data_IF_783201859526
#
_entry.id   IF_783201859526
#
_cell.length_a   1.000
_cell.length_b   1.000
_cell.length_c   1.000
_cell.angle_alpha   90.00
_cell.angle_beta   90.00
_cell.angle_gamma   90.00
#
_symmetry.space_group_name_H-M   'P 1'
#
loop_
_entity.id
_entity.type
_entity.pdbx_description
1 polymer ?
#
# COMPACT_ATOMS: atom_id res chain seq x y z
N UNK A 1 30.80 -14.69 24.38
CA UNK A 1 31.01 -13.94 23.04
C UNK A 1 29.72 -14.33 21.86
N UNK A 2 30.00 -15.26 21.29
CA UNK A 2 28.47 -15.70 20.71
C UNK A 2 27.31 -14.88 20.72
N UNK A 3 26.92 -14.77 22.16
CA UNK A 3 25.21 -14.32 22.06
C UNK A 3 25.35 -12.65 22.21
N UNK A 4 26.16 -11.85 22.16
CA UNK A 4 26.38 -11.19 22.01
C UNK A 4 26.38 -10.33 20.43
N UNK A 5 27.12 -10.97 19.54
CA UNK A 5 27.11 -11.19 18.18
C UNK A 5 25.88 -11.78 17.36
N UNK A 6 25.71 -13.16 18.06
CA UNK A 6 24.32 -13.14 17.53
C UNK A 6 22.94 -12.02 17.83
N UNK A 7 23.14 -11.21 19.38
CA UNK A 7 22.01 -10.19 19.34
C UNK A 7 22.59 -9.10 18.23
N UNK A 8 23.30 -8.87 18.21
CA UNK A 8 24.05 -7.93 16.89
C UNK A 8 23.37 -8.33 15.69
N UNK A 9 23.59 -9.33 15.55
CA UNK A 9 23.21 -9.81 14.10
C UNK A 9 21.54 -9.70 13.58
N UNK A 10 20.79 -9.92 14.79
CA UNK A 10 19.39 -10.09 15.15
C UNK A 10 18.99 -8.75 14.91
N UNK A 11 19.51 -7.57 16.01
CA UNK A 11 19.05 -6.41 15.60
C UNK A 11 19.06 -5.88 14.52
N UNK A 12 20.35 -5.99 13.53
CA UNK A 12 20.72 -5.71 12.38
C UNK A 12 19.99 -6.12 11.56
N UNK A 13 19.52 -7.21 11.07
CA UNK A 13 18.72 -7.85 10.18
C UNK A 13 17.32 -7.31 10.22
N UNK A 14 16.68 -6.50 11.76
CA UNK A 14 15.55 -6.25 11.60
C UNK A 14 15.53 -5.02 11.11
N UNK A 15 16.71 -3.97 11.29
CA UNK A 15 16.92 -2.82 11.24
C UNK A 15 16.53 -2.70 9.56
N UNK A 16 17.74 -3.57 8.87
CA UNK A 16 17.61 -3.54 7.43
C UNK A 16 16.17 -3.96 6.88
N UNK A 17 15.30 -4.91 7.83
CA UNK A 17 14.09 -5.24 7.11
C UNK A 17 13.09 -3.96 7.09
N UNK A 18 13.06 -3.01 8.48
CA UNK A 18 12.76 -1.62 8.66
C UNK A 18 12.95 -0.55 7.28
N UNK A 19 13.94 -0.60 7.03
CA UNK A 19 14.36 0.46 6.65
C UNK A 19 14.20 -0.07 4.91
N UNK A 20 14.17 -1.81 4.71
CA UNK A 20 13.28 -1.70 3.25
C UNK A 20 11.88 -1.22 2.80
N UNK A 21 10.99 -1.75 4.23
CA UNK A 21 9.89 -1.47 4.44
C UNK A 21 9.28 0.58 3.79
N UNK A 22 10.45 1.08 4.61
CA UNK A 22 10.08 2.48 4.85
C UNK A 22 9.99 3.36 3.57
N UNK A 23 10.67 3.11 2.22
CA UNK A 23 9.83 3.80 1.44
C UNK A 23 8.76 4.08 0.98
N UNK A 24 8.00 2.49 0.84
CA UNK A 24 6.80 2.01 0.41
C UNK A 24 5.82 2.85 1.47
N UNK A 25 6.20 2.53 2.74
CA UNK A 25 5.55 3.23 3.44
C UNK A 25 5.38 4.18 3.34
N UNK A 26 6.01 5.26 3.08
CA UNK A 26 6.35 6.55 2.56
C UNK A 26 5.53 7.27 1.48
N UNK A 27 5.33 6.35 0.77
CA UNK A 27 4.31 6.72 -0.39
C UNK A 27 2.96 6.79 -0.25
N UNK A 28 2.68 5.88 1.07
CA UNK A 28 0.99 5.80 1.80
C UNK A 28 1.08 6.52 2.71
N UNK A 29 2.04 7.14 3.78
CA UNK A 29 1.28 7.44 4.97
C UNK A 29 3.07 8.17 5.38
N UNK A 30 3.38 9.47 5.36
CA UNK A 30 4.90 10.19 5.71
C UNK A 30 4.96 9.66 7.40
N UNK A 31 3.83 9.22 7.91
CA UNK A 31 4.32 9.06 9.59
C UNK A 31 4.76 7.81 9.49
N UNK A 32 3.91 7.08 9.02
CA UNK A 32 4.15 5.45 8.88
C UNK A 32 5.59 5.10 8.27
N UNK A 33 6.07 5.81 6.84
CA UNK A 33 7.05 6.00 6.51
C UNK A 33 8.84 6.15 7.22
N UNK A 34 8.09 7.25 8.59
CA UNK A 34 9.26 7.58 8.78
C UNK A 34 9.30 6.77 10.44
N UNK A 35 8.20 6.46 10.81
CA UNK A 35 8.18 5.51 12.07
C UNK A 35 9.26 4.24 11.33
N UNK A 36 8.92 3.83 10.32
CA UNK A 36 9.72 2.74 9.67
C UNK A 36 11.29 2.79 9.74
N UNK A 37 11.72 4.29 8.83
CA UNK A 37 12.65 4.34 8.38
C UNK A 37 13.90 4.86 9.98
N UNK A 38 13.17 6.11 11.10
CA UNK A 38 13.89 6.03 12.54
C UNK A 38 14.00 4.99 12.91
N UNK A 39 13.26 3.47 13.36
CA UNK A 39 12.75 2.52 13.74
C UNK A 39 13.81 1.41 13.34
N UNK A 40 14.24 1.19 11.98
CA UNK A 40 15.39 1.05 11.49
C UNK A 40 16.72 1.12 11.52
N UNK A 41 16.99 2.85 11.55
CA UNK A 41 18.01 3.60 11.91
C UNK A 41 18.50 3.05 13.49
N UNK A 42 17.26 2.99 14.42
CA UNK A 42 17.81 2.91 15.20
C UNK A 42 18.00 1.54 15.93
N UNK A 43 17.46 0.50 15.28
CA UNK A 43 18.21 -0.80 15.56
C UNK A 43 19.22 -1.27 15.11
N UNK A 44 19.17 -0.63 13.90
CA UNK A 44 21.03 -0.42 13.33
C UNK A 44 22.31 -0.15 14.40
N UNK A 45 21.52 1.10 14.94
CA UNK A 45 22.27 1.50 16.22
C UNK A 45 22.50 0.38 17.04
N UNK A 46 21.60 -0.41 17.57
CA UNK A 46 21.90 -1.04 18.51
C UNK A 46 22.90 -2.07 18.42
N UNK A 47 23.32 -2.71 16.86
CA UNK A 47 24.84 -3.49 16.90
C UNK A 47 25.69 -2.78 17.80
N UNK A 48 25.98 -1.55 17.94
CA UNK A 48 27.20 -1.39 18.32
C UNK A 48 27.45 -0.94 19.82
N UNK A 49 26.97 -0.99 20.49
CA UNK A 49 26.45 -1.36 22.00
C UNK A 49 26.46 -3.03 22.14
N UNK A 50 26.23 -3.80 21.41
CA UNK A 50 26.12 -4.99 21.62
C UNK A 50 27.65 -5.82 21.42
N UNK A 51 27.90 -5.00 19.76
CA UNK A 51 29.23 -5.77 19.80
C UNK A 51 30.36 -5.45 20.37
N UNK A 52 30.23 -4.05 20.92
CA UNK A 52 31.34 -3.57 21.99
C UNK A 52 30.76 -3.59 23.19
N UNK A 53 30.27 -4.20 23.65
CA UNK A 53 29.50 -4.20 25.02
C UNK A 53 29.45 -3.40 26.20
N UNK A 54 28.69 -2.19 25.34
CA UNK A 54 28.88 -1.14 26.41
C UNK A 54 27.98 -1.22 27.65
N UNK A 55 27.55 -3.04 28.26
CA UNK A 55 27.15 -3.07 29.05
C UNK A 55 25.36 -2.94 29.46
N UNK A 56 25.41 -3.76 30.39
CA UNK A 56 23.54 -3.56 30.74
C UNK A 56 22.76 -2.92 30.42
N UNK A 57 23.30 -1.02 31.07
CA UNK A 57 22.23 -0.43 30.96
C UNK A 57 21.53 0.02 29.21
N UNK A 58 22.52 -0.53 28.40
CA UNK A 58 22.81 -0.11 27.02
C UNK A 58 21.73 -1.44 26.10
N UNK A 59 21.85 -2.70 27.05
CA UNK A 59 21.31 -3.49 26.69
C UNK A 59 19.54 -3.26 26.68
N UNK A 60 19.39 -2.71 28.45
CA UNK A 60 18.09 -3.08 28.78
C UNK A 60 17.32 -1.35 27.86
N UNK A 61 18.31 -0.76 27.63
CA UNK A 61 17.46 0.29 26.49
C UNK A 61 17.24 -0.12 24.87
N UNK A 62 18.47 -0.81 24.73
CA UNK A 62 17.78 -1.58 23.11
C UNK A 62 16.11 -2.37 23.86
N UNK A 63 16.41 -3.25 24.68
CA UNK A 63 15.14 -4.23 25.18
C UNK A 63 14.05 -3.22 24.84
N UNK A 64 14.16 -2.23 25.44
CA UNK A 64 13.00 -1.61 25.60
C UNK A 64 12.13 -0.31 24.55
N UNK A 65 13.43 -0.08 24.09
CA UNK A 65 12.76 0.25 22.28
C UNK A 65 12.35 -0.56 21.22
N UNK A 66 13.09 -1.57 21.27
CA UNK A 66 12.56 -2.60 20.77
C UNK A 66 11.12 -3.55 20.89
N UNK A 67 11.03 -3.81 22.10
CA UNK A 67 9.78 -3.97 22.52
C UNK A 67 8.49 -3.01 22.23
N UNK A 68 8.66 -1.27 22.36
CA UNK A 68 7.65 -0.73 21.89
C UNK A 68 7.45 -1.10 20.25
N UNK A 69 8.31 -0.87 19.63
CA UNK A 69 7.99 -1.62 18.18
C UNK A 69 7.31 -2.81 17.83
N UNK A 70 7.84 -3.94 18.63
CA UNK A 70 6.72 -4.98 18.86
C UNK A 70 4.84 -5.00 19.62
N UNK A 71 5.32 -4.01 20.27
CA UNK A 71 3.64 -3.41 21.09
C UNK A 71 3.09 -2.80 20.07
N UNK A 72 3.59 -1.97 19.22
CA UNK A 72 2.84 -1.26 17.91
C UNK A 72 2.70 -2.14 17.49
N UNK A 73 3.46 -3.01 16.49
CA UNK A 73 2.79 -4.05 15.75
C UNK A 73 1.86 -5.17 16.09
N UNK A 74 1.41 -5.58 17.96
CA UNK A 74 0.70 -6.19 18.27
C UNK A 74 -0.50 -5.55 17.86
N UNK A 75 -1.27 -4.21 18.78
CA UNK A 75 -1.61 -3.18 18.93
C UNK A 75 -2.68 -3.08 17.32
N UNK A 76 -1.51 -3.06 16.63
CA UNK A 76 -2.35 -2.55 15.11
C UNK A 76 -2.67 -3.77 14.49
N UNK A 77 -2.51 -4.86 15.13
CA UNK A 77 -3.05 -6.08 14.76
C UNK A 77 -3.81 -6.63 15.59
N UNK A 78 -4.94 -5.52 16.41
CA UNK A 78 -6.13 -6.18 17.54
C UNK A 78 -7.54 -5.32 16.70
N UNK A 79 -8.18 -6.40 17.00
CA UNK A 79 -9.36 -5.77 15.94
C UNK A 79 -10.22 -4.50 16.95
N UNK A 80 -9.92 -3.35 16.04
CA UNK A 80 -10.62 -2.17 16.94
C UNK A 80 -9.29 -1.04 17.73
N UNK A 81 -8.70 -1.61 17.23
CA UNK A 81 -7.38 -0.81 17.60
C UNK A 81 -7.32 0.93 18.33
N UNK A 82 -6.38 1.05 19.14
CA UNK A 82 -6.24 2.77 19.16
C UNK A 82 -6.25 3.69 18.54
N UNK A 83 -5.08 2.82 17.80
CA UNK A 83 -4.27 3.33 16.97
C UNK A 83 -4.90 4.23 15.78
N UNK A 84 -5.81 3.31 14.68
CA UNK A 84 -5.69 2.74 13.40
C UNK A 84 -7.01 2.36 13.18
N UNK A 85 -7.73 2.05 14.52
CA UNK A 85 -9.02 1.80 14.56
C UNK A 85 -9.95 0.22 14.04
N UNK A 86 -8.48 -0.16 13.47
CA UNK A 86 -8.89 -1.35 12.47
C UNK A 86 -7.46 -2.46 12.40
N UNK A 87 -7.66 -3.74 12.24
CA UNK A 87 -6.56 -4.55 12.37
C UNK A 87 -5.94 -4.36 10.71
N UNK A 88 -4.52 -4.09 11.40
CA UNK A 88 -3.44 -4.19 9.98
C UNK A 88 -3.18 -5.38 9.92
N UNK A 89 -3.02 -6.20 8.45
CA UNK A 89 -2.54 -7.32 8.30
C UNK A 89 -1.12 -7.65 8.15
N UNK A 90 -0.89 -8.79 7.73
CA UNK A 90 0.64 -9.33 8.45
C UNK A 90 1.20 -9.82 6.92
N UNK A 91 1.80 -9.35 6.50
CA UNK A 91 2.94 -9.55 5.29
C UNK A 91 4.32 -10.72 5.90
N UNK A 92 5.20 -11.68 5.34
CA UNK A 92 5.90 -12.57 5.36
C UNK A 92 6.98 -11.59 5.89
N UNK A 93 7.16 -10.85 5.60
CA UNK A 93 8.58 -9.58 5.78
C UNK A 93 8.19 -8.77 7.65
N UNK A 94 6.86 -8.29 7.76
CA UNK A 94 6.51 -8.19 9.01
C UNK A 94 6.80 -9.25 9.98
N UNK A 95 6.31 -10.30 9.74
CA UNK A 95 6.49 -11.30 10.55
C UNK A 95 7.87 -11.77 11.13
N UNK A 96 8.76 -11.36 9.81
CA UNK A 96 10.05 -11.45 10.03
C UNK A 96 11.13 -10.38 10.86
N UNK A 97 10.29 -9.28 10.85
CA UNK A 97 10.97 -8.11 11.47
C UNK A 97 10.61 -9.06 13.01
N UNK A 98 9.11 -8.81 13.26
CA UNK A 98 9.14 -9.40 14.78
C UNK A 98 9.84 -10.63 15.22
N UNK A 99 10.02 -11.30 14.53
CA UNK A 99 11.21 -12.70 14.70
C UNK A 99 12.48 -12.55 15.35
N UNK A 100 13.18 -11.46 14.32
CA UNK A 100 14.35 -10.94 14.72
C UNK A 100 14.45 -10.30 15.75
N UNK A 101 13.21 -9.25 16.00
CA UNK A 101 13.37 -8.30 17.26
C UNK A 101 13.09 -9.13 19.01
N UNK A 102 12.14 -9.85 18.36
CA UNK A 102 11.88 -11.03 19.48
C UNK A 102 13.24 -12.03 19.93
N UNK A 103 13.92 -12.56 18.95
CA UNK A 103 15.13 -12.84 19.14
C UNK A 103 16.15 -12.16 19.82
N UNK A 104 16.29 -10.97 19.68
CA UNK A 104 17.42 -9.81 20.03
C UNK A 104 16.96 -9.76 21.38
N UNK A 105 15.86 -9.00 22.03
CA UNK A 105 15.24 -9.27 23.09
C UNK A 105 15.57 -10.28 23.85
N UNK A 106 14.93 -11.53 23.54
CA UNK A 106 15.57 -12.61 24.26
C UNK A 106 17.26 -12.92 24.37
N UNK A 107 17.96 -12.66 23.75
CA UNK A 107 19.94 -12.78 24.00
C UNK A 107 19.47 -11.08 24.61
N UNK A 108 19.40 -10.50 24.52
CA UNK A 108 20.14 -9.30 25.24
C UNK A 108 19.66 -9.57 26.18
N UNK A 109 18.12 -10.22 26.91
CA UNK A 109 17.88 -10.38 28.10
C UNK A 109 18.87 -11.54 29.33
N UNK A 110 18.98 -12.45 28.36
CA UNK A 110 19.67 -13.66 28.60
C UNK A 110 21.05 -12.89 28.69
N UNK A 111 21.99 -12.33 28.13
CA UNK A 111 22.99 -11.14 27.84
C UNK A 111 23.29 -11.02 29.16
N UNK A 112 22.01 -10.01 30.26
CA UNK A 112 22.00 -9.05 31.41
C UNK A 112 21.92 -9.76 32.52
N UNK A 113 21.01 -10.83 32.30
CA UNK A 113 20.80 -12.52 33.70
C UNK A 113 22.51 -13.14 33.92
N UNK A 114 22.76 -13.18 32.41
CA UNK A 114 24.61 -14.31 32.82
C UNK A 114 25.77 -12.99 33.19
N UNK A 115 25.61 -12.07 32.66
CA UNK A 115 26.23 -10.84 33.52
C UNK A 115 26.35 -10.66 34.75
N UNK A 116 24.98 -10.23 35.41
CA UNK A 116 24.15 -9.90 36.70
C UNK A 116 24.81 -11.15 37.61
N UNK A 117 24.74 -12.79 37.07
CA UNK A 117 25.07 -13.89 37.87
C UNK A 117 26.43 -13.70 38.02
N UNK A 118 27.27 -13.80 36.61
CA UNK A 118 28.99 -13.74 36.75
C UNK A 118 29.38 -12.18 37.85
N UNK A 119 28.62 -11.06 37.97
CA UNK A 119 29.18 -9.86 38.72
C UNK A 119 29.00 -10.30 40.26
N UNK A 120 27.60 -11.45 40.29
CA UNK A 120 27.57 -11.83 41.98
C UNK A 120 28.58 -12.61 42.22
N UNK A 121 28.64 -13.86 41.38
CA UNK A 121 29.83 -15.06 41.64
C UNK A 121 31.18 -14.12 41.65
N UNK A 122 31.51 -12.90 41.20
CA UNK A 122 32.86 -11.97 41.86
C UNK A 122 32.74 -11.59 42.55
N UNK A 123 31.80 -11.05 43.26
CA UNK A 123 31.01 -9.96 44.25
C UNK A 123 31.24 -11.07 45.55
N UNK A 124 30.89 -12.18 45.65
CA UNK A 124 30.80 -13.27 46.53
C UNK A 124 32.39 -14.32 46.98
N UNK A 125 33.17 -13.97 45.81
CA UNK A 125 34.74 -14.82 46.19
C UNK A 125 35.61 -13.09 46.60
N UNK A 126 34.90 -12.47 46.20
CA UNK A 126 35.76 -11.42 46.57
C UNK A 126 35.76 -10.89 48.59
N UNK A 127 34.58 -11.52 48.88
CA UNK A 127 34.00 -11.44 50.08
C UNK A 127 34.75 -12.66 50.96
N UNK A 128 35.18 -13.42 49.99
CA UNK A 128 35.93 -14.48 51.10
C UNK A 128 37.50 -14.75 50.85
N UNK A 129 38.25 -13.27 50.24
CA UNK A 129 39.47 -12.70 50.09
C UNK A 129 39.54 -11.71 50.65
N UNK A 130 40.58 -11.57 51.95
CA UNK A 130 40.54 -9.88 52.33
C UNK A 130 40.83 -8.78 51.36
N UNK A 131 40.13 -8.00 51.87
CA UNK A 131 39.78 -6.67 50.57
C UNK A 131 40.74 -5.52 50.39
N UNK A 132 41.87 -5.79 49.12
CA UNK A 132 42.78 -4.57 48.79
C UNK A 132 41.76 -3.09 48.26
N UNK A 133 41.30 -1.89 48.32
CA UNK A 133 41.35 -0.83 47.71
C UNK A 133 40.32 -0.41 46.41
N UNK A 134 39.54 0.28 46.72
CA UNK A 134 38.61 0.39 45.51
C UNK A 134 39.11 1.39 44.84
N UNK A 135 39.31 1.39 43.40
CA UNK A 135 38.99 2.60 42.57
C UNK A 135 38.03 2.60 41.83
N UNK A 136 37.25 3.77 41.82
CA UNK A 136 36.21 3.89 41.49
C UNK A 136 36.36 4.92 39.86
N UNK A 137 35.99 4.57 39.10
CA UNK A 137 36.44 5.46 37.85
C UNK A 137 35.44 5.76 37.53
N UNK A 138 35.08 6.93 36.96
CA UNK A 138 33.76 7.72 36.55
C UNK A 138 33.14 7.09 34.80
N UNK A 139 32.03 7.87 35.14
CA UNK A 139 30.51 7.50 34.44
C UNK A 139 31.28 9.02 33.24
N UNK A 140 31.39 8.81 31.84
CA UNK A 140 30.76 9.54 31.09
C UNK A 140 29.55 9.89 31.01
N UNK A 141 29.33 11.16 30.66
CA UNK A 141 28.21 12.08 30.67
C UNK A 141 27.44 12.01 29.15
N UNK A 142 26.65 11.47 28.43
CA UNK A 142 26.30 11.40 27.28
C UNK A 142 24.81 11.14 27.12
N UNK A 143 23.94 11.27 28.05
CA UNK A 143 22.68 11.10 28.18
C UNK A 143 21.80 11.97 27.96
N UNK A 144 20.94 12.75 26.74
CA UNK A 144 20.30 13.67 26.62
C UNK A 144 19.44 14.04 25.38
N UNK A 145 19.90 13.12 24.25
CA UNK A 145 19.16 13.94 23.26
C UNK A 145 18.63 12.76 22.20
N UNK A 146 18.52 11.22 22.36
CA UNK A 146 17.99 10.13 21.86
C UNK A 146 16.62 10.26 22.52
N UNK A 147 16.37 10.08 24.13
CA UNK A 147 15.20 9.73 24.73
C UNK A 147 14.30 10.88 24.56
N UNK A 148 14.75 12.33 24.15
CA UNK A 148 13.24 12.90 24.42
C UNK A 148 12.87 13.43 22.71
N UNK A 149 13.20 12.36 21.46
CA UNK A 149 12.80 12.66 20.22
C UNK A 149 11.40 11.26 19.88
N UNK A 150 11.44 10.08 20.75
CA UNK A 150 10.42 9.71 20.90
C UNK A 150 9.43 9.57 21.80
N UNK A 151 9.15 10.47 22.52
CA UNK A 151 8.81 11.02 23.50
C UNK A 151 7.81 12.06 23.12
N UNK A 152 7.81 12.88 21.81
CA UNK A 152 6.99 13.94 21.73
C UNK A 152 6.14 14.05 20.81
N UNK A 153 6.27 12.78 20.06
CA UNK A 153 5.01 12.37 18.86
C UNK A 153 3.18 12.01 20.07
N UNK A 154 3.59 11.35 21.05
CA UNK A 154 1.85 11.03 21.92
C UNK A 154 1.32 11.97 22.69
N UNK A 155 0.51 12.64 22.39
CA UNK A 155 -0.34 13.37 23.24
C UNK A 155 -1.07 14.33 22.34
N UNK A 156 -2.23 14.17 21.54
CA UNK A 156 -3.75 15.06 21.73
C UNK A 156 -4.02 14.42 20.78
N UNK A 157 -5.37 13.99 21.34
CA UNK A 157 -6.51 13.85 20.44
C UNK A 157 -7.85 13.02 21.91
N UNK A 158 -8.78 13.73 21.90
CA UNK A 158 -10.00 13.38 23.22
C UNK A 158 -10.98 12.34 22.70
N UNK A 159 -11.10 11.54 23.09
CA UNK A 159 -12.13 10.05 23.17
C UNK A 159 -13.37 10.90 23.73
N UNK A 160 -14.37 10.86 22.50
CA UNK A 160 -15.37 10.83 22.81
C UNK A 160 -16.69 9.58 22.14
N UNK A 161 -17.19 8.51 22.91
CA UNK A 161 -17.69 6.65 22.12
C UNK A 161 -19.22 8.18 22.05
N UNK A 162 -19.59 7.03 20.83
CA UNK A 162 -21.25 7.30 20.55
C UNK A 162 -21.33 5.34 20.78
N UNK A 163 -22.15 5.12 21.46
CA UNK A 163 -23.13 3.69 21.91
C UNK A 163 -23.31 2.75 20.66
N UNK A 164 -23.53 1.93 20.39
CA UNK A 164 -24.46 0.98 19.60
C UNK A 164 -25.97 1.17 19.58
N UNK A 165 -26.20 0.93 18.05
CA UNK A 165 -28.16 0.68 18.09
C UNK A 165 -27.73 -0.73 17.01
N UNK A 166 -28.36 -1.22 17.57
CA UNK A 166 -29.04 -2.23 17.28
C UNK A 166 -29.65 -2.81 16.29
N UNK A 167 -29.70 -3.15 15.30
CA UNK A 167 -30.25 -3.99 13.85
C UNK A 167 -30.97 -5.09 13.75
N UNK A 168 -32.10 -5.67 13.86
CA UNK A 168 -32.70 -6.59 14.16
C UNK A 168 -32.48 -8.14 12.96
N UNK A 169 -32.65 -9.20 12.61
CA UNK A 169 -32.33 -10.19 11.92
C UNK A 169 -32.70 -10.59 10.81
N UNK A 170 -31.92 -11.43 9.70
CA UNK A 170 -32.00 -11.99 8.30
C UNK A 170 -33.27 -12.94 8.50
N UNK A 171 -33.67 -12.38 7.31
CA UNK A 171 -34.91 -14.37 6.78
C UNK A 171 -33.73 -14.50 5.84
N UNK A 172 -33.71 -15.83 5.91
CA UNK A 172 -32.98 -16.85 4.81
C UNK A 172 -33.99 -17.45 3.74
N UNK A 173 -33.47 -17.46 2.82
CA UNK A 173 -34.23 -18.02 1.44
C UNK A 173 -33.51 -18.89 0.42
N UNK A 174 -32.97 -19.78 0.37
CA UNK A 174 -32.14 -20.79 -0.75
C UNK A 174 -32.77 -20.56 -1.84
N UNK A 175 -32.26 -21.23 -2.87
CA UNK A 175 -32.51 -20.68 -4.15
C UNK A 175 -33.43 -21.88 -4.98
N UNK A 176 -34.43 -21.10 -6.14
CA UNK A 176 -34.88 -21.89 -7.16
C UNK A 176 -33.79 -21.84 -8.39
N UNK A 177 -33.86 -23.18 -8.95
CA UNK A 177 -33.40 -23.65 -10.68
C UNK A 177 -34.49 -23.20 -11.24
N UNK A 178 -33.75 -22.62 -12.34
CA UNK A 178 -34.69 -22.38 -13.51
C UNK A 178 -34.03 -22.92 -14.42
N UNK A 179 -34.55 -23.29 -15.35
CA UNK A 179 -33.56 -24.15 -16.90
C UNK A 179 -33.19 -22.95 -17.49
N UNK A 180 -32.51 -23.62 -18.74
CA UNK A 180 -31.90 -23.27 -19.67
C UNK A 180 -33.24 -22.91 -20.65
N UNK A 181 -32.76 -21.23 -21.86
CA UNK A 181 -33.80 -21.16 -23.14
C UNK A 181 -32.78 -20.96 -23.46
N UNK A 182 -32.95 -21.27 -25.19
CA UNK A 182 -32.41 -20.86 -26.27
C UNK A 182 -31.77 -19.26 -26.27
N UNK A 183 -30.43 -19.42 -27.37
CA UNK A 183 -29.75 -18.22 -27.74
C UNK A 183 -31.36 -17.63 -28.75
N UNK A 184 -31.30 -16.14 -29.62
CA UNK A 184 -30.34 -16.47 -30.87
C UNK A 184 -29.26 -15.38 -31.00
N UNK A 185 -28.41 -15.85 -32.03
CA UNK A 185 -27.00 -14.78 -32.67
C UNK A 185 -26.90 -13.58 -32.95
N UNK A 186 -26.68 -12.32 -32.90
CA UNK A 186 -26.25 -11.37 -34.07
C UNK A 186 -26.47 -10.04 -33.23
N UNK A 187 -25.29 -9.06 -33.83
CA UNK A 187 -25.49 -7.38 -33.75
C UNK A 187 -26.30 -6.88 -32.72
N UNK A 188 -24.88 -6.19 -31.50
CA UNK A 188 -25.51 -5.01 -31.52
C UNK A 188 -24.54 -4.60 -30.60
N UNK A 189 -23.16 -4.99 -30.48
CA UNK A 189 -21.94 -4.72 -29.91
C UNK A 189 -20.72 -3.47 -30.78
N UNK A 190 -21.83 -2.66 -31.69
CA UNK A 190 -20.60 -1.33 -32.71
C UNK A 190 -21.05 -0.28 -32.56
N UNK A 191 -22.29 0.06 -31.75
CA UNK A 191 -22.87 2.00 -31.46
C UNK A 191 -22.78 2.50 -30.30
N UNK A 192 -21.58 1.94 -29.40
CA UNK A 192 -21.53 2.82 -28.47
C UNK A 192 -20.08 3.37 -27.98
N UNK A 193 -19.34 3.65 -29.50
CA UNK A 193 -18.04 3.96 -29.58
C UNK A 193 -17.57 5.61 -29.91
N UNK A 194 -18.94 6.38 -30.05
CA UNK A 194 -18.64 8.01 -30.77
C UNK A 194 -19.06 8.99 -29.79
N UNK A 195 -18.18 9.40 -29.16
CA UNK A 195 -18.32 10.55 -28.24
C UNK A 195 -18.30 11.56 -29.09
N UNK A 196 -19.32 12.41 -29.09
CA UNK A 196 -19.94 13.72 -30.35
C UNK A 196 -18.80 14.67 -29.61
N UNK A 197 -18.10 15.17 -30.75
CA UNK A 197 -17.12 16.32 -30.89
C UNK A 197 -17.60 17.64 -30.48
N UNK A 198 -18.11 17.95 -29.29
CA UNK A 198 -18.57 19.00 -28.90
C UNK A 198 -19.28 19.75 -27.52
N UNK A 199 -19.05 18.68 -26.50
CA UNK A 199 -19.64 18.36 -25.29
C UNK A 199 -18.57 19.97 -24.49
N UNK A 200 -19.18 20.24 -23.49
CA UNK A 200 -19.01 20.97 -22.36
C UNK A 200 -18.31 19.93 -21.55
N UNK A 201 -17.05 20.60 -20.82
CA UNK A 201 -16.14 19.70 -20.00
C UNK A 201 -17.05 19.42 -18.90
N UNK A 202 -17.90 18.64 -17.99
CA UNK A 202 -18.80 18.30 -17.31
C UNK A 202 -18.63 17.12 -16.81
N UNK A 203 -17.98 16.57 -15.89
CA UNK A 203 -18.62 15.27 -15.59
C UNK A 203 -19.43 15.33 -14.72
N UNK A 204 -20.47 14.62 -15.28
CA UNK A 204 -21.61 14.64 -14.40
C UNK A 204 -21.94 13.79 -13.05
N UNK A 205 -23.03 14.18 -12.59
CA UNK A 205 -23.43 14.99 -11.60
C UNK A 205 -22.66 15.34 -10.43
N UNK A 206 -21.36 15.98 -10.20
CA UNK A 206 -21.34 16.71 -9.06
C UNK A 206 -20.83 18.39 -9.22
N UNK A 207 -22.04 19.15 -8.22
CA UNK A 207 -21.54 20.55 -8.36
C UNK A 207 -20.59 21.51 -7.90
N UNK A 208 -19.46 20.72 -8.58
CA UNK A 208 -18.23 21.06 -8.94
C UNK A 208 -17.45 21.21 -10.20
N UNK A 209 -17.86 22.38 -10.75
CA UNK A 209 -16.52 22.38 -11.86
C UNK A 209 -15.41 22.04 -11.76
N UNK A 210 -15.13 20.37 -11.50
CA UNK A 210 -13.65 20.26 -11.46
C UNK A 210 -12.81 20.64 -12.92
N UNK A 211 -11.92 21.47 -13.02
CA UNK A 211 -11.23 22.02 -14.07
C UNK A 211 -10.21 20.86 -14.62
N UNK A 212 -10.39 19.87 -13.94
CA UNK A 212 -9.66 18.40 -14.83
C UNK A 212 -9.77 17.26 -13.52
N UNK A 213 -9.41 16.04 -13.94
CA UNK A 213 -9.27 14.79 -13.31
C UNK A 213 -8.23 15.08 -12.28
N UNK A 214 -8.50 14.53 -10.71
CA UNK A 214 -7.26 14.88 -9.73
C UNK A 214 -6.70 13.52 -9.67
N UNK A 215 -5.28 14.09 -9.58
CA UNK A 215 -4.31 13.12 -9.34
C UNK A 215 -4.03 12.47 -7.66
N UNK A 216 -3.51 11.09 -7.82
CA UNK A 216 -3.22 10.37 -6.33
C UNK A 216 -1.69 9.64 -6.98
N UNK A 217 -1.05 9.77 -5.65
CA UNK A 217 -0.20 8.77 -5.65
C UNK A 217 0.00 7.90 -6.45
N UNK A 218 1.22 7.10 -7.13
CA UNK A 218 1.83 6.35 -8.05
C UNK A 218 1.83 5.09 -7.18
N UNK A 219 1.73 5.00 -6.05
CA UNK A 219 2.04 4.19 -5.28
C UNK A 219 4.02 3.36 -6.06
N UNK A 220 4.06 2.14 -4.75
CA UNK A 220 5.23 2.02 -5.54
C UNK A 220 5.14 0.96 -6.35
N UNK A 221 4.67 0.08 -6.50
CA UNK A 221 4.52 -0.25 -7.90
C UNK A 221 4.32 -0.31 -9.04
N UNK A 222 4.58 1.20 -9.88
CA UNK A 222 5.11 1.70 -10.77
C UNK A 222 6.17 1.15 -11.72
N UNK A 223 6.38 0.59 -13.20
CA UNK A 223 7.15 -0.39 -13.50
C UNK A 223 7.38 0.39 -15.29
N UNK A 224 8.14 1.63 -15.40
CA UNK A 224 8.03 2.15 -16.92
C UNK A 224 8.76 0.94 -17.86
N UNK A 225 8.90 1.38 -18.95
CA UNK A 225 8.65 0.54 -20.09
C UNK A 225 8.38 -1.10 -20.33
N UNK A 226 6.62 -0.64 -19.90
CA UNK A 226 6.13 -2.09 -19.69
C UNK A 226 5.29 -1.64 -21.51
N UNK A 227 4.94 -2.99 -22.04
CA UNK A 227 4.49 -3.34 -23.53
C UNK A 227 3.21 -2.55 -23.75
N UNK A 228 3.25 -2.30 -25.17
CA UNK A 228 2.24 -1.37 -24.80
C UNK A 228 1.31 -2.54 -26.04
N UNK A 229 0.49 -2.71 -25.27
CA UNK A 229 -0.87 -3.60 -25.64
C UNK A 229 -1.87 -3.22 -25.05
N UNK A 230 -3.17 -3.84 -25.70
CA UNK A 230 -4.58 -3.79 -25.25
C UNK A 230 -4.81 -4.54 -24.67
N UNK A 231 -4.48 -6.38 -24.71
CA UNK A 231 -4.79 -7.51 -23.67
C UNK A 231 -3.72 -7.46 -22.94
N UNK A 232 -3.08 -7.25 -21.76
CA UNK A 232 -2.76 -7.29 -20.44
C UNK A 232 -2.77 -8.67 -19.72
N UNK A 233 -3.52 -9.26 -20.05
CA UNK A 233 -3.88 -10.71 -19.24
C UNK A 233 -2.77 -11.33 -18.94
N UNK A 234 -1.88 -11.16 -19.94
CA UNK A 234 -0.59 -12.66 -19.97
C UNK A 234 0.49 -11.85 -19.69
N UNK A 235 1.52 -12.61 -19.41
CA UNK A 235 2.70 -12.79 -19.07
C UNK A 235 3.29 -12.53 -20.27
N UNK A 236 4.48 -11.83 -21.12
CA UNK A 236 5.04 -12.21 -22.23
C UNK A 236 6.14 -12.80 -22.28
N UNK A 237 6.61 -13.57 -21.04
CA UNK A 237 7.66 -13.96 -20.81
C UNK A 237 7.55 -15.45 -20.98
N UNK A 238 6.71 -16.06 -20.28
CA UNK A 238 5.79 -17.29 -19.94
C UNK A 238 4.80 -17.76 -20.50
N UNK A 239 4.26 -16.76 -21.04
CA UNK A 239 2.53 -16.78 -21.23
C UNK A 239 1.46 -17.47 -20.26
N UNK A 240 1.79 -17.09 -19.19
CA UNK A 240 0.27 -17.79 -18.51
C UNK A 240 -0.37 -16.48 -18.58
N UNK A 241 -1.29 -16.60 -18.35
CA UNK A 241 -2.57 -16.21 -18.24
C UNK A 241 -3.38 -15.63 -17.35
N UNK A 242 -3.39 -14.82 -16.60
CA UNK A 242 -3.96 -14.49 -15.03
C UNK A 242 -5.77 -14.65 -14.97
N UNK A 243 -6.03 -15.78 -14.20
CA UNK A 243 -6.98 -15.83 -14.12
C UNK A 243 -8.08 -14.98 -13.17
N UNK A 244 -9.13 -14.55 -13.63
CA UNK A 244 -10.39 -13.33 -13.33
C UNK A 244 -11.16 -13.29 -13.65
N UNK A 245 -12.16 -12.58 -13.60
CA UNK A 245 -13.65 -12.29 -14.62
C UNK A 245 -12.86 -11.47 -15.34
N UNK A 246 -13.20 -10.94 -16.70
CA UNK A 246 -12.87 -10.36 -17.71
C UNK A 246 -13.61 -9.42 -17.30
N UNK A 247 -12.70 -7.93 -17.49
CA UNK A 247 -12.54 -6.63 -17.73
C UNK A 247 -12.20 -6.27 -19.02
N UNK A 248 -13.11 -5.34 -19.48
CA UNK A 248 -12.76 -4.72 -20.59
C UNK A 248 -12.59 -3.21 -20.27
N UNK A 249 -11.31 -2.65 -20.68
CA UNK A 249 -11.63 -0.95 -19.96
C UNK A 249 -11.35 0.28 -20.87
N UNK A 250 -11.88 1.24 -21.39
CA UNK A 250 -11.85 2.27 -22.12
C UNK A 250 -11.37 3.34 -21.52
N UNK A 251 -10.33 3.94 -21.93
CA UNK A 251 -10.04 5.21 -20.98
C UNK A 251 -10.25 6.37 -22.14
N UNK A 252 -10.85 7.37 -21.89
CA UNK A 252 -10.80 8.45 -22.59
C UNK A 252 -10.02 9.83 -22.16
N UNK A 253 -9.28 9.90 -23.24
CA UNK A 253 -8.28 11.31 -22.15
C UNK A 253 -8.57 12.38 -23.16
N UNK A 254 -8.95 13.74 -22.60
CA UNK A 254 -8.97 14.89 -22.79
C UNK A 254 -8.35 16.00 -22.16
N UNK A 255 -7.64 16.82 -23.67
CA UNK A 255 -7.33 18.47 -22.65
C UNK A 255 -8.51 19.20 -22.68
N UNK A 256 -8.16 20.00 -22.07
CA UNK A 256 -9.06 21.63 -21.82
C UNK A 256 -8.51 22.95 -22.80
N UNK A 257 -9.47 22.74 -23.86
CA UNK A 257 -9.45 24.16 -24.46
C UNK A 257 -10.17 25.16 -24.82
N UNK A 258 -10.12 26.69 -23.52
CA UNK A 258 -11.34 27.81 -23.43
C UNK A 258 -12.24 26.91 -22.99
N UNK A 259 -12.10 25.49 -21.93
CA UNK A 259 -13.69 25.21 -21.21
C UNK A 259 -14.27 24.29 -22.32
N UNK A 260 -13.84 23.56 -23.31
CA UNK A 260 -14.14 22.36 -24.11
C UNK A 260 -13.17 21.64 -24.03
N UNK A 261 -13.85 20.45 -24.22
CA UNK A 261 -13.21 18.98 -23.54
C UNK A 261 -12.44 18.88 -25.27
N UNK A 262 -11.24 18.75 -25.61
CA UNK A 262 -10.88 18.09 -26.71
C UNK A 262 -10.06 16.70 -26.53
N UNK A 263 -10.49 16.11 -27.40
CA UNK A 263 -9.53 14.71 -27.44
C UNK A 263 -8.44 14.28 -27.39
N UNK A 264 -7.33 13.98 -26.43
CA UNK A 264 -6.14 14.18 -26.58
C UNK A 264 -5.74 13.17 -27.51
N UNK A 265 -5.41 12.81 -29.08
CA UNK A 265 -4.71 12.05 -29.05
C UNK A 265 -3.48 12.13 -29.25
N UNK A 266 -2.41 10.40 -29.22
CA UNK A 266 -1.46 10.11 -28.91
C UNK A 266 -0.43 10.27 -27.70
N UNK A 267 -1.56 10.70 -26.42
CA UNK A 267 -1.12 9.94 -25.69
C UNK A 267 -0.99 8.94 -24.67
N UNK A 268 0.32 8.62 -24.88
CA UNK A 268 0.11 7.00 -23.33
C UNK A 268 -0.29 6.92 -22.55
N UNK A 269 -1.30 5.96 -22.00
CA UNK A 269 -2.36 5.67 -21.00
C UNK A 269 -1.45 3.93 -20.38
N UNK A 270 -0.65 4.35 -19.38
CA UNK A 270 -0.52 3.29 -18.45
C UNK A 270 -1.10 2.86 -17.89
N UNK A 271 -1.59 1.36 -17.91
CA UNK A 271 -2.49 0.81 -16.64
C UNK A 271 -1.64 -0.35 -16.08
N UNK A 272 -2.24 -0.55 -14.63
CA UNK A 272 -1.16 -1.44 -13.93
C UNK A 272 -2.42 -2.00 -12.87
N UNK A 273 -2.43 -3.07 -12.34
CA UNK A 273 -3.07 -3.43 -11.03
C UNK A 273 -2.55 -4.80 -10.58
N UNK A 274 -3.25 -5.35 -9.38
CA UNK A 274 -3.16 -6.91 -8.49
C UNK A 274 -3.66 -7.55 -9.71
N UNK A 275 -3.47 -8.73 -9.62
CA UNK A 275 -4.62 -9.97 -9.92
C UNK A 275 -5.06 -10.37 -9.17
N UNK A 276 -6.26 -11.26 -9.10
CA UNK A 276 -7.04 -11.72 -8.37
C UNK A 276 -6.64 -12.48 -7.06
N UNK A 277 -5.22 -12.16 -6.74
CA UNK A 277 -4.98 -12.47 -5.34
C UNK A 277 -4.30 -11.49 -4.63
N UNK A 278 -4.06 -10.15 -5.01
CA UNK A 278 -3.65 -8.97 -4.58
C UNK A 278 -2.05 -9.01 -5.06
N UNK A 279 -1.83 -10.11 -6.07
CA UNK A 279 -0.15 -9.91 -6.30
C UNK A 279 -0.30 -8.92 -7.56
N UNK A 280 0.93 -7.57 -7.76
CA UNK A 280 1.43 -7.54 -8.82
C UNK A 280 2.83 -8.07 -9.37
N UNK A 281 2.30 -8.31 -10.56
CA UNK A 281 3.71 -8.25 -11.60
C UNK A 281 4.75 -7.48 -11.56
N UNK A 282 6.18 -7.29 -11.38
CA UNK A 282 7.08 -6.49 -11.35
C UNK A 282 7.51 -6.12 -9.89
N UNK A 283 7.08 -7.03 -8.90
CA UNK A 283 7.73 -6.58 -7.67
C UNK A 283 8.42 -7.57 -7.02
N UNK A 284 9.56 -7.54 -6.92
CA UNK A 284 10.80 -8.22 -6.48
C UNK A 284 10.42 -8.73 -5.26
N UNK A 285 9.44 -8.11 -4.14
CA UNK A 285 9.01 -8.45 -2.37
C UNK A 285 8.13 -9.64 -3.03
N UNK A 286 7.49 -9.74 -4.27
CA UNK A 286 5.62 -10.67 -4.49
C UNK A 286 6.63 -11.50 -5.57
N UNK A 287 7.93 -11.80 -5.96
CA UNK A 287 9.09 -13.11 -6.42
C UNK A 287 8.34 -12.77 -7.75
N UNK A 288 7.65 -11.64 -8.35
CA UNK A 288 7.47 -11.35 -9.67
C UNK A 288 8.29 -10.34 -10.24
N UNK A 289 9.52 -10.15 -10.48
CA UNK A 289 10.24 -9.25 -10.73
C UNK A 289 10.35 -9.26 -12.06
N UNK A 290 10.86 -10.06 -12.73
CA UNK A 290 10.95 -10.56 -13.85
C UNK A 290 9.48 -10.56 -15.35
N UNK A 291 8.46 -10.49 -14.48
CA UNK A 291 7.04 -10.79 -14.76
C UNK A 291 6.41 -9.62 -14.89
N UNK A 292 5.77 -9.42 -15.96
CA UNK A 292 4.65 -8.25 -16.84
C UNK A 292 3.33 -8.34 -16.76
N UNK A 293 2.29 -9.68 -16.48
CA UNK A 293 1.25 -9.52 -16.22
C UNK A 293 0.31 -8.38 -15.73
N UNK A 294 -0.87 -8.24 -16.47
CA UNK A 294 -1.90 -6.97 -15.70
C UNK A 294 -1.15 -5.58 -15.76
N UNK A 295 -0.03 -5.83 -16.70
CA UNK A 295 0.53 -4.43 -17.08
C UNK A 295 1.14 -3.90 -18.38
N UNK A 296 0.62 -2.53 -18.75
CA UNK A 296 0.81 -2.18 -20.53
C UNK A 296 0.27 -1.04 -20.69
N UNK A 297 0.89 -0.35 -21.53
CA UNK A 297 0.60 0.45 -22.06
C UNK A 297 -0.42 1.10 -23.61
N UNK A 298 -1.55 1.99 -23.67
CA UNK A 298 -2.17 2.02 -24.96
C UNK A 298 -1.70 3.28 -25.91
N UNK A 299 -1.68 4.06 -27.48
CA UNK A 299 -2.03 5.05 -27.52
C UNK A 299 -2.97 5.83 -27.60
N UNK A 300 -3.63 6.94 -27.29
CA UNK A 300 -5.10 7.37 -27.46
C UNK A 300 -5.17 7.19 -28.88
N UNK A 301 -6.28 7.23 -29.29
CA UNK A 301 -6.18 7.47 -31.17
C UNK A 301 -7.21 8.73 -31.20
N UNK A 302 -7.35 9.17 -32.41
CA UNK A 302 -8.17 10.24 -32.73
C UNK A 302 -9.49 10.54 -31.82
N UNK A 303 -9.74 10.07 -31.31
CA UNK A 303 -10.95 10.11 -30.54
C UNK A 303 -10.63 10.12 -29.04
N UNK A 304 -8.89 10.29 -28.70
CA UNK A 304 -8.41 10.45 -27.40
C UNK A 304 -9.19 9.06 -26.53
N UNK A 305 -9.07 7.51 -27.13
CA UNK A 305 -9.50 6.73 -26.54
C UNK A 305 -8.26 5.64 -26.56
N UNK A 306 -8.08 5.16 -25.12
CA UNK A 306 -7.10 4.02 -24.90
C UNK A 306 -8.19 2.64 -24.32
N UNK A 307 -7.94 1.64 -25.03
CA UNK A 307 -8.46 0.30 -24.76
C UNK A 307 -7.76 -1.06 -24.31
N UNK A 308 -8.16 -1.49 -23.41
CA UNK A 308 -7.68 -3.06 -22.62
C UNK A 308 -8.55 -3.89 -22.39
N UNK A 309 -8.44 -4.98 -22.40
CA UNK A 309 -8.64 -6.31 -22.04
C UNK A 309 -7.88 -6.75 -20.89
N UNK A 310 -8.44 -6.56 -19.93
CA UNK A 310 -8.01 -7.18 -18.20
C UNK A 310 -8.97 -8.07 -17.75
N UNK A 311 -8.43 -8.36 -16.43
CA UNK A 311 -9.44 -9.32 -15.26
C UNK A 311 -9.84 -7.74 -14.33
N UNK A 312 -10.95 -8.45 -13.64
CA UNK A 312 -11.33 -7.52 -12.36
C UNK A 312 -10.19 -7.58 -11.49
N UNK A 313 -9.66 -6.20 -10.78
CA UNK A 313 -8.64 -6.68 -9.40
C UNK A 313 -8.93 -7.00 -8.51
N UNK A 314 -7.67 -7.83 -8.43
CA UNK A 314 -8.13 -8.32 -6.62
C UNK A 314 -7.69 -6.93 -5.59
N UNK A 315 -8.40 -7.53 -4.36
CA UNK A 315 -7.44 -6.51 -3.01
C UNK A 315 -6.39 -6.77 -2.65
N UNK A 316 -5.55 -5.91 -2.25
CA UNK A 316 -4.47 -6.26 -1.44
C UNK A 316 -4.43 -5.52 0.01
N UNK A 317 -3.58 -6.23 0.98
CA UNK A 317 -4.00 -5.31 2.43
C UNK A 317 -3.88 -3.76 2.93
N UNK A 318 -4.97 -3.25 3.31
CA UNK A 318 -4.89 -1.83 3.20
C UNK A 318 -5.39 -1.10 2.72
N UNK A 319 -5.39 -1.77 1.17
CA UNK A 319 -6.32 -1.01 0.15
C UNK A 319 -7.42 -1.23 -0.63
N UNK A 320 -8.54 -0.12 -0.47
CA UNK A 320 -9.49 -0.90 -1.70
C UNK A 320 -8.96 -1.33 -3.25
N UNK A 321 -10.15 -2.23 -4.10
CA UNK A 321 -9.80 -2.43 -4.93
C UNK A 321 -9.66 -1.16 -6.36
N UNK A 322 -8.15 -1.19 -6.66
CA UNK A 322 -8.44 0.00 -8.07
C UNK A 322 -7.52 -0.75 -9.41
N UNK A 323 -7.43 -0.01 -9.70
CA UNK A 323 -6.35 -0.03 -11.13
C UNK A 323 -5.88 1.24 -11.18
N UNK A 324 -4.62 1.26 -11.34
CA UNK A 324 -3.71 2.21 -11.11
C UNK A 324 -3.98 3.15 -12.94
N UNK A 325 -3.42 4.32 -13.07
CA UNK A 325 -3.42 5.31 -14.29
C UNK A 325 -2.18 5.89 -14.25
N UNK A 326 -1.57 6.07 -15.38
CA UNK A 326 -0.70 6.99 -15.85
C UNK A 326 -1.10 7.28 -17.28
N UNK A 327 -0.96 8.66 -17.91
CA UNK A 327 -1.13 9.50 -18.89
C UNK A 327 -0.19 10.39 -19.06
N UNK A 328 0.80 9.87 -20.26
CA UNK A 328 1.64 10.82 -20.00
C UNK A 328 1.76 11.49 -22.07
N UNK A 329 2.42 12.63 -21.90
CA UNK A 329 2.39 13.11 -23.72
C UNK A 329 3.58 13.24 -23.53
N UNK A 330 4.57 12.63 -25.31
CA UNK A 330 5.65 13.17 -25.31
C UNK A 330 5.81 13.87 -27.07
N UNK A 331 7.34 14.63 -26.73
CA UNK A 331 7.70 15.50 -27.98
C UNK A 331 9.29 14.73 -28.41
N UNK A 332 8.67 13.66 -29.55
CA UNK A 332 9.61 12.54 -29.98
C UNK A 332 9.37 11.67 -28.76
N UNK A 333 11.23 11.75 -27.91
CA UNK A 333 11.25 10.33 -27.47
C UNK A 333 10.99 10.85 -25.64
N UNK A 334 10.92 12.71 -25.73
CA UNK A 334 11.05 13.41 -24.75
C UNK A 334 9.62 13.46 -24.21
N UNK A 335 9.59 12.76 -22.48
CA UNK A 335 8.48 13.45 -21.92
C UNK A 335 8.24 14.83 -21.83
N UNK A 336 6.84 15.26 -22.09
CA UNK A 336 6.24 16.66 -22.01
C UNK A 336 5.24 16.31 -20.95
N UNK A 337 4.82 15.96 -20.52
CA UNK A 337 3.89 15.98 -19.09
C UNK A 337 3.51 14.34 -18.80
N UNK A 338 3.34 14.53 -17.49
CA UNK A 338 2.48 13.34 -16.64
C UNK A 338 1.32 13.59 -16.18
N UNK A 339 0.30 12.60 -15.97
CA UNK A 339 -0.63 12.28 -15.08
C UNK A 339 -0.87 11.18 -14.58
N UNK A 340 -1.29 11.49 -12.48
CA UNK A 340 -1.01 10.11 -11.76
C UNK A 340 -2.36 9.94 -11.27
N UNK A 341 -3.07 8.42 -11.02
CA UNK A 341 -3.97 8.74 -10.79
C UNK A 341 -4.34 6.94 -10.50
N UNK A 342 -5.82 6.55 -9.59
CA UNK A 342 -6.20 5.70 -9.89
C UNK A 342 -7.64 5.63 -9.61
N UNK A 343 -8.14 4.70 -10.54
CA UNK A 343 -9.53 3.79 -10.29
C UNK A 343 -9.97 3.01 -9.43
N UNK A 344 -11.25 3.47 -8.66
CA UNK A 344 -12.07 2.47 -7.81
C UNK A 344 -12.95 1.86 -8.17
N UNK A 345 -13.50 0.86 -8.12
CA UNK A 345 -14.74 0.14 -8.07
C UNK A 345 -15.74 -0.15 -7.18
N UNK A 346 -17.02 0.20 -7.25
CA UNK A 346 -17.87 0.26 -6.63
C UNK A 346 -18.43 -1.19 -5.78
N UNK A 347 -18.03 -0.84 -4.58
CA UNK A 347 -18.02 -1.37 -3.31
C UNK A 347 -18.93 -2.93 -3.25
N UNK A 348 -19.94 -2.59 -3.73
CA UNK A 348 -21.36 -3.79 -4.35
C UNK A 348 -20.80 -4.68 -4.80
N UNK A 349 -20.12 -3.95 -5.95
CA UNK A 349 -19.20 -5.11 -7.16
C UNK A 349 -18.71 -5.66 -6.77
N UNK A 350 -17.24 -5.39 -5.62
CA UNK A 350 -16.36 -5.67 -5.34
C UNK A 350 -16.65 -6.68 -4.42
N UNK A 351 -17.51 -6.76 -3.35
CA UNK A 351 -18.29 -7.89 -2.45
C UNK A 351 -18.77 -9.02 -3.74
N UNK A 352 -19.78 -8.65 -4.06
CA UNK A 352 -19.63 -10.03 -5.11
C UNK A 352 -18.71 -10.56 -6.15
N UNK A 353 -18.07 -9.81 -6.62
CA UNK A 353 -16.68 -10.44 -7.60
C UNK A 353 -15.87 -11.49 -6.61
N UNK A 354 -15.71 -10.89 -5.26
CA UNK A 354 -15.15 -11.52 -4.42
C UNK A 354 -15.61 -12.72 -3.74
N UNK A 355 -16.49 -12.77 -3.66
CA UNK A 355 -17.16 -14.58 -3.70
C UNK A 355 -17.19 -15.32 -5.03
N UNK A 356 -16.95 -15.08 -5.74
CA UNK A 356 -16.43 -15.85 -7.03
C UNK A 356 -15.49 -16.78 -7.03
N UNK A 357 -14.49 -17.96 -7.06
CA UNK A 357 -13.59 -17.78 -7.86
C UNK A 357 -13.07 -17.43 -9.23
N UNK A 358 -11.66 -17.08 -8.89
CA UNK A 358 -11.06 -17.17 -8.21
C UNK A 358 -10.10 -16.40 -6.78
N UNK A 359 -11.43 -14.99 -7.29
CA UNK A 359 -11.17 -14.63 -6.20
C UNK A 359 -11.52 -14.61 -4.57
N UNK A 360 -12.51 -15.76 -4.65
CA UNK A 360 -12.91 -16.15 -3.10
C UNK A 360 -11.65 -17.20 -2.65
N UNK A 361 -10.68 -17.57 -3.39
CA UNK A 361 -9.69 -17.69 -2.58
C UNK A 361 -8.46 -17.02 -2.12
N UNK A 362 -8.49 -16.09 -1.95
CA UNK A 362 -8.20 -14.73 -1.47
C UNK A 362 -9.02 -13.94 0.25
N UNK A 363 -10.25 -14.33 -0.39
CA UNK A 363 -10.95 -14.62 0.52
C UNK A 363 -12.17 -12.59 0.59
N UNK A 364 -12.90 -12.57 1.27
CA UNK A 364 -13.72 -11.32 1.13
C UNK A 364 -12.96 -10.17 1.34
N UNK A 365 -13.73 -8.93 0.45
CA UNK A 365 -13.09 -7.58 0.63
C UNK A 365 -12.39 -7.27 1.55
N UNK A 366 -11.43 -6.65 2.40
CA UNK A 366 -10.81 -6.65 3.66
C UNK A 366 -11.07 -4.79 3.72
N UNK A 367 -11.28 -3.88 2.77
CA UNK A 367 -11.24 -2.42 2.47
C UNK A 367 -12.44 -1.83 1.58
N UNK A 368 -13.56 -1.19 2.17
CA UNK A 368 -14.45 -0.44 1.57
C UNK A 368 -13.44 1.09 0.79
N UNK A 369 -14.05 1.54 -0.01
CA UNK A 369 -13.68 2.60 -0.87
C UNK A 369 -13.47 3.89 -0.11
N UNK A 370 -14.51 4.22 1.23
CA UNK A 370 -14.31 4.73 2.24
C UNK A 370 -13.59 4.56 3.47
N UNK A 371 -13.53 3.44 3.47
CA UNK A 371 -12.21 3.14 4.65
C UNK A 371 -10.60 3.11 3.96
N UNK A 372 -9.92 3.34 2.17
CA UNK A 372 -9.29 3.55 2.22
C UNK A 372 -8.87 4.86 2.46
N UNK A 373 -7.83 5.07 2.80
CA UNK A 373 -6.82 6.36 3.30
C UNK A 373 -6.47 7.22 1.76
N UNK A 374 -6.02 6.72 0.91
CA UNK A 374 -6.28 7.40 -0.34
C UNK A 374 -7.46 7.58 -0.93
N UNK A 375 -8.26 6.89 -1.16
CA UNK A 375 -9.85 6.74 -1.65
C UNK A 375 -10.32 8.02 -0.73
N UNK A 376 -10.16 8.12 0.65
CA UNK A 376 -10.81 9.31 1.46
C UNK A 376 -9.94 10.59 1.66
N UNK A 377 -8.91 10.53 1.25
CA UNK A 377 -7.80 11.74 1.45
C UNK A 377 -7.80 12.63 0.63
N UNK A 378 -7.60 13.59 0.28
CA UNK A 378 -6.76 14.69 -0.52
C UNK A 378 -6.17 13.94 -1.94
N UNK A 379 -6.36 14.94 -2.77
CA UNK A 379 -5.58 14.36 -4.03
C UNK A 379 -4.06 15.27 -3.80
N UNK A 380 -3.49 14.70 -4.73
CA UNK A 380 -1.82 14.97 -5.05
C UNK A 380 -1.58 16.68 -5.56
N UNK A 381 -2.41 17.03 -6.36
CA UNK A 381 -2.32 18.10 -6.95
C UNK A 381 -3.05 19.13 -5.88
N UNK A 382 -3.38 18.80 -5.10
CA UNK A 382 -4.30 19.70 -4.21
C UNK A 382 -6.11 20.13 -4.76
N UNK A 383 -6.23 19.56 -5.60
CA UNK A 383 -7.67 20.22 -6.41
C UNK A 383 -8.75 20.03 -5.37
N UNK A 384 -8.47 18.50 -4.59
CA UNK A 384 -9.59 17.75 -3.88
C UNK A 384 -9.19 17.66 -2.42
N UNK A 385 -9.63 18.48 -1.44
CA UNK A 385 -8.72 18.21 0.07
C UNK A 385 -9.58 16.96 0.92
N UNK A 386 -10.14 16.07 0.32
CA UNK A 386 -10.81 14.98 1.06
C UNK A 386 -12.06 14.51 -0.31
N UNK A 387 -11.89 12.93 0.27
CA UNK A 387 -12.66 11.98 -0.28
C UNK A 387 -12.58 12.23 -2.16
N UNK A 388 -11.20 12.68 -2.49
CA UNK A 388 -10.99 12.35 -3.92
C UNK A 388 -10.99 11.08 -4.60
N UNK A 389 -10.75 9.68 -4.27
CA UNK A 389 -11.21 8.82 -4.96
C UNK A 389 -12.79 8.44 -5.71
N UNK A 390 -13.83 9.63 -4.85
CA UNK A 390 -15.27 9.63 -5.35
C UNK A 390 -15.37 9.85 -6.58
N UNK A 391 -14.17 11.32 -7.29
CA UNK A 391 -14.11 11.34 -8.40
C UNK A 391 -13.47 10.57 -9.20
N UNK A 392 -13.17 9.35 -9.06
CA UNK A 392 -12.14 8.54 -9.61
C UNK A 392 -13.00 7.04 -9.87
N UNK A 393 -14.13 7.35 -9.44
CA UNK A 393 -14.92 6.03 -9.32
C UNK A 393 -15.00 5.61 -10.97
N UNK A 394 -14.95 4.16 -11.35
CA UNK A 394 -15.12 3.95 -12.82
C UNK A 394 -16.47 3.42 -13.24
N UNK A 395 -17.03 3.77 -14.36
CA UNK A 395 -18.12 3.77 -14.44
C UNK A 395 -18.07 2.40 -15.26
N UNK A 396 -18.86 1.22 -14.43
CA UNK A 396 -18.71 -0.08 -14.92
C UNK A 396 -20.34 -0.57 -14.68
N UNK A 397 -20.50 -1.21 -16.03
CA UNK A 397 -21.70 -2.22 -16.34
C UNK A 397 -21.39 -3.53 -16.54
N UNK A 398 -21.97 -4.34 -16.10
CA UNK A 398 -21.99 -5.98 -16.16
C UNK A 398 -22.17 -6.29 -17.76
N UNK A 399 -21.33 -7.05 -18.60
CA UNK A 399 -21.06 -8.03 -19.72
C UNK A 399 -20.79 -9.17 -20.13
N UNK A 400 -21.87 -9.98 -20.41
CA UNK A 400 -21.27 -11.43 -20.58
C UNK A 400 -20.83 -12.22 -19.60
N UNK A 401 -19.80 -12.74 -19.38
CA UNK A 401 -18.80 -13.54 -18.70
C UNK A 401 -18.54 -12.61 -17.43
N UNK A 402 -18.47 -10.89 -17.58
CA UNK A 402 -17.60 -10.33 -16.82
C UNK A 402 -17.98 -8.68 -16.82
N UNK A 403 -17.15 -7.63 -17.15
CA UNK A 403 -17.69 -6.41 -17.24
C UNK A 403 -16.59 -5.14 -18.04
N UNK A 404 -17.34 -4.27 -18.28
CA UNK A 404 -17.17 -3.09 -19.39
C UNK A 404 -17.03 -1.87 -18.27
N UNK A 405 -16.21 -1.51 -18.21
CA UNK A 405 -15.23 -0.11 -17.45
C UNK A 405 -15.03 0.97 -18.58
N UNK A 406 -15.64 2.23 -18.22
CA UNK A 406 -15.29 3.21 -18.77
C UNK A 406 -15.03 4.43 -18.08
N UNK A 407 -14.02 5.37 -18.24
CA UNK A 407 -13.56 6.74 -17.56
C UNK A 407 -12.90 8.07 -18.43
N UNK A 408 -13.51 8.89 -18.13
CA UNK A 408 -12.89 9.95 -18.69
C UNK A 408 -12.01 11.03 -18.08
N UNK A 409 -10.44 10.70 -18.12
CA UNK A 409 -9.65 11.75 -17.91
C UNK A 409 -9.38 12.89 -18.54
N UNK A 410 -9.62 14.27 -18.32
CA UNK A 410 -9.84 15.49 -18.31
C UNK A 410 -8.48 16.15 -17.62
N UNK A 411 -7.19 16.41 -18.70
CA UNK A 411 -5.90 16.90 -18.26
C UNK A 411 -6.24 18.74 -18.78
N UNK A 412 -5.74 19.00 -17.85
CA UNK A 412 -5.15 20.61 -17.83
C UNK A 412 -4.30 21.16 -18.34
N UNK A 413 -3.65 21.12 -19.20
CA UNK A 413 -2.56 21.38 -19.96
C UNK A 413 -1.88 22.39 -19.28
N UNK A 414 -2.66 23.44 -19.09
CA UNK A 414 -2.52 24.93 -18.60
C UNK A 414 -1.90 24.69 -17.05
N UNK A 415 -2.22 24.02 -16.52
CA UNK A 415 -1.57 23.84 -14.63
C UNK A 415 -0.31 22.71 -14.95
N UNK A 416 0.04 22.30 -15.79
CA UNK A 416 1.31 21.72 -15.64
C UNK A 416 2.78 22.29 -16.08
N UNK A 417 2.55 23.59 -16.08
CA UNK A 417 3.64 24.28 -16.71
C UNK A 417 4.48 25.04 -14.99
N UNK A 418 4.05 24.78 -14.20
CA UNK A 418 4.61 25.10 -12.86
C UNK A 418 6.09 24.38 -12.27
#
# INVERSE_FOLDING_TARGET
MVMYYAAAAATATAGLLHLMLGPNNLGFNVNQGLLFIVGGIAQVFWIVPMARRWGTPWYAIGIGGTAVFMTLFLITRMPGNPITGRVGGTNPMSIAVEVFEATFIGLAAAIIVYENRMKKRLDEKSITEVPTRKNKKLVPILTGIVVALVLTGLFVLPLTMPRPMGGPPAQGGSPGIGQFGQQPQGQQAANLLDGSTNQTCTLTPSLVEVESTPQQTEGPYFVDGMPNRSDITSDTLTGSLQQGIPLNLVVNVYDVDNGSCIPLSGAHVDIWHADSQGVYSGVLLQGTSEQNFLRGYQITNENGTAQFSTIYPGWYEGRAIHIHVKVRTFEGTRETSEWTSQFYLPDPVNEQVHTQPPYSNHGPVEITNEEDGIYAGASTDGLIQSNAGQHLMLNLTHQDQGYFGTFNVILDASQTGK
#
